data_IF_827692515354
#
_entry.id   IF_827692515354
#
_cell.length_a   1.000
_cell.length_b   1.000
_cell.length_c   1.000
_cell.angle_alpha   90.00
_cell.angle_beta   90.00
_cell.angle_gamma   90.00
#
_symmetry.space_group_name_H-M   'P 1'
#
loop_
_entity.id
_entity.type
_entity.pdbx_description
1 polymer ?
#
# COMPACT_ATOMS: atom_id res chain seq x y z
N UNK A 1 -18.76 4.72 -2.63
CA UNK A 1 -18.66 4.32 -3.64
C UNK A 1 -18.69 3.07 -3.01
N UNK A 2 -19.81 1.85 -4.10
CA UNK A 2 -20.20 0.76 -3.39
C UNK A 2 -19.14 -0.78 -3.36
N UNK A 3 -19.52 -1.63 -2.26
CA UNK A 3 -18.16 -2.70 -2.53
C UNK A 3 -18.09 -3.71 -3.70
N UNK A 4 -19.17 -3.72 -4.33
CA UNK A 4 -19.22 -4.25 -5.63
C UNK A 4 -18.38 -3.69 -6.68
N UNK A 5 -18.72 -1.96 -6.70
CA UNK A 5 -17.95 -1.68 -7.70
C UNK A 5 -16.44 -1.59 -7.16
N UNK A 6 -15.98 -1.20 -5.90
CA UNK A 6 -13.94 -1.77 -5.77
C UNK A 6 -14.03 -3.19 -6.67
N UNK A 7 -15.08 -4.39 -6.34
CA UNK A 7 -13.91 -5.72 -6.23
C UNK A 7 -14.58 -5.37 -7.76
N UNK A 8 -15.62 -4.96 -9.08
CA UNK A 8 -15.20 -4.64 -10.25
C UNK A 8 -13.95 -4.26 -10.62
N UNK A 9 -13.87 -3.09 -10.29
CA UNK A 9 -12.74 -2.44 -10.49
C UNK A 9 -11.02 -3.06 -10.01
N UNK A 10 -11.12 -3.69 -9.06
CA UNK A 10 -10.10 -4.56 -9.08
C UNK A 10 -9.81 -5.41 -9.90
N UNK A 11 -10.53 -6.53 -10.06
CA UNK A 11 -10.93 -7.28 -11.38
C UNK A 11 -10.55 -7.18 -12.40
N UNK A 12 -11.56 -6.28 -12.85
CA UNK A 12 -10.83 -5.54 -14.31
C UNK A 12 -9.38 -4.82 -14.10
N UNK A 13 -8.67 -4.22 -13.32
CA UNK A 13 -7.69 -4.31 -13.27
C UNK A 13 -6.50 -5.15 -13.02
N UNK A 14 -6.71 -5.94 -12.38
CA UNK A 14 -6.12 -7.27 -12.59
C UNK A 14 -6.02 -8.14 -13.20
N UNK A 15 -7.31 -8.00 -14.54
CA UNK A 15 -7.46 -8.59 -15.81
C UNK A 15 -6.24 -8.39 -16.75
N UNK A 16 -6.09 -7.00 -16.36
CA UNK A 16 -5.45 -6.60 -17.68
C UNK A 16 -3.78 -6.55 -17.31
N UNK A 17 -3.50 -7.24 -16.02
CA UNK A 17 -2.33 -7.11 -15.42
C UNK A 17 -1.73 -8.69 -15.82
N UNK A 18 -0.30 -9.48 -16.19
CA UNK A 18 -0.22 -10.59 -16.28
C UNK A 18 1.16 -11.11 -15.13
N UNK A 19 2.14 -10.30 -15.26
CA UNK A 19 3.21 -10.38 -14.52
C UNK A 19 3.29 -10.16 -13.18
N UNK A 20 2.63 -9.23 -12.26
CA UNK A 20 2.20 -8.92 -11.17
C UNK A 20 1.43 -8.36 -10.84
N UNK A 21 1.18 -7.80 -9.03
CA UNK A 21 0.08 -7.53 -9.16
C UNK A 21 0.46 -6.42 -7.94
N UNK A 22 -0.33 -5.22 -7.81
CA UNK A 22 0.15 -4.04 -6.65
C UNK A 22 -1.62 -3.50 -6.04
N UNK A 23 -1.98 -3.98 -5.01
CA UNK A 23 -2.86 -3.59 -4.55
C UNK A 23 -2.71 -2.93 -3.65
N UNK A 24 -3.04 -1.18 -3.41
CA UNK A 24 -2.98 -0.75 -2.21
C UNK A 24 -4.65 -0.15 -1.54
N UNK A 25 -4.36 -0.39 -0.10
CA UNK A 25 -6.15 -0.47 0.42
C UNK A 25 -5.68 0.97 1.50
N UNK A 26 -6.13 1.74 1.19
CA UNK A 26 -6.59 2.88 2.44
C UNK A 26 -7.82 3.51 2.79
N UNK A 27 -8.00 3.48 4.01
CA UNK A 27 -9.03 3.46 5.03
C UNK A 27 -9.04 3.69 6.55
N UNK A 28 -10.02 3.84 7.28
CA UNK A 28 -9.90 3.41 8.67
C UNK A 28 -10.10 2.28 8.73
N UNK A 29 -8.60 2.31 9.92
CA UNK A 29 -8.80 0.32 10.81
C UNK A 29 -9.02 0.46 12.21
N UNK A 30 -10.09 -0.40 12.45
CA UNK A 30 -10.77 -0.85 14.29
C UNK A 30 -9.91 -2.27 14.36
N UNK A 31 -9.91 -3.22 15.88
CA UNK A 31 -8.94 -4.15 15.55
C UNK A 31 -9.10 -5.28 15.05
N UNK A 32 -10.12 -5.66 14.74
CA UNK A 32 -10.57 -6.71 13.59
C UNK A 32 -10.78 -6.42 12.41
N UNK A 33 -11.21 -5.25 12.01
CA UNK A 33 -11.23 -5.10 10.50
C UNK A 33 -10.87 -4.08 9.73
N UNK A 34 -11.17 -3.43 8.47
CA UNK A 34 -10.86 -2.09 7.88
C UNK A 34 -12.30 -1.56 7.59
N UNK A 35 -12.74 -0.40 7.08
CA UNK A 35 -13.66 0.45 6.83
C UNK A 35 -13.39 -0.03 5.37
N UNK A 36 -14.85 0.04 4.65
CA UNK A 36 -14.94 -0.52 3.40
C UNK A 36 -16.67 0.11 2.58
N UNK A 37 -15.86 1.43 2.21
CA UNK A 37 -17.32 1.92 2.13
C UNK A 37 -18.41 1.83 2.94
N UNK A 38 -19.59 1.77 2.81
CA UNK A 38 -21.18 1.53 3.47
C UNK A 38 -21.10 0.40 3.50
N UNK A 39 -20.31 -0.50 3.43
CA UNK A 39 -20.48 -2.37 3.16
C UNK A 39 -20.06 -2.50 4.83
N UNK A 40 -20.02 -3.60 5.36
CA UNK A 40 -19.76 -4.13 6.14
C UNK A 40 -18.15 -4.14 5.98
N UNK A 41 -17.56 -4.12 7.50
CA UNK A 41 -16.12 -3.99 7.29
C UNK A 41 -15.30 -4.86 6.42
N UNK A 42 -14.23 -4.47 6.00
CA UNK A 42 -13.96 -5.90 5.43
C UNK A 42 -12.20 -6.47 6.77
N UNK A 43 -13.20 -7.29 6.96
CA UNK A 43 -12.07 -8.64 7.63
C UNK A 43 -11.00 -9.06 7.12
N UNK A 44 -9.82 -9.60 7.93
CA UNK A 44 -8.56 -9.81 6.97
C UNK A 44 -8.81 -11.41 6.22
N UNK A 45 -9.67 -12.11 6.84
CA UNK A 45 -9.83 -13.49 5.30
C UNK A 45 -10.97 -12.85 4.10
N UNK A 46 -11.84 -11.97 4.21
CA UNK A 46 -12.53 -11.48 3.22
C UNK A 46 -11.50 -10.49 2.06
N UNK A 47 -10.02 -9.95 2.37
CA UNK A 47 -9.10 -8.89 1.84
C UNK A 47 -8.11 -10.11 1.29
N UNK A 48 -8.04 -11.30 1.86
CA UNK A 48 -7.29 -12.32 1.66
C UNK A 48 -7.83 -12.66 0.22
N UNK A 49 -9.39 -13.29 0.41
CA UNK A 49 -10.35 -13.59 -0.62
C UNK A 49 -10.15 -13.40 -2.06
N UNK A 50 -10.29 -11.43 -1.78
CA UNK A 50 -10.37 -10.92 -2.65
C UNK A 50 -8.86 -11.01 -3.48
N UNK A 51 -7.75 -10.79 -2.25
CA UNK A 51 -6.58 -10.32 -3.23
C UNK A 51 -6.20 -11.53 -3.84
N UNK A 52 -6.57 -12.83 -3.17
CA UNK A 52 -6.33 -14.22 -3.91
C UNK A 52 -7.00 -14.51 -5.44
N UNK A 53 -8.48 -14.08 -5.69
CA UNK A 53 -8.97 -14.05 -6.64
C UNK A 53 -8.25 -12.73 -7.61
N UNK A 54 -8.39 -12.03 -7.26
CA UNK A 54 -7.21 -10.97 -8.35
C UNK A 54 -6.08 -11.49 -8.48
N UNK A 55 -5.27 -11.37 -7.81
CA UNK A 55 -3.53 -11.56 -8.11
C UNK A 55 -3.34 -13.52 -8.34
N UNK A 56 -4.25 -14.22 -7.95
CA UNK A 56 -3.53 -15.56 -8.32
C UNK A 56 -2.37 -16.20 -7.42
N UNK A 57 -1.88 -16.78 -8.23
CA UNK A 57 -0.54 -17.12 -8.16
C UNK A 57 0.56 -15.93 -8.55
N UNK A 58 0.40 -14.89 -8.82
CA UNK A 58 1.37 -14.21 -9.80
C UNK A 58 2.19 -13.17 -8.44
N UNK A 59 3.38 -12.76 -8.56
CA UNK A 59 3.79 -12.20 -7.64
C UNK A 59 2.76 -11.23 -7.20
N UNK A 60 3.31 -10.81 -5.84
CA UNK A 60 1.68 -10.12 -5.48
C UNK A 60 2.38 -8.90 -4.29
N UNK A 61 2.57 -7.76 -4.18
CA UNK A 61 2.56 -6.49 -3.19
C UNK A 61 1.70 -6.11 -2.70
N UNK A 62 0.96 -6.04 -2.00
CA UNK A 62 -0.07 -5.67 -0.59
C UNK A 62 0.37 -4.73 0.36
N UNK A 63 -0.08 -3.50 0.19
CA UNK A 63 -0.20 -2.47 0.76
C UNK A 63 -1.58 -1.93 1.48
N UNK A 64 -1.24 -2.05 3.31
CA UNK A 64 -2.19 -1.54 3.80
C UNK A 64 -2.19 -0.66 4.81
N UNK A 65 -2.93 0.75 4.30
CA UNK A 65 -2.70 1.96 4.99
C UNK A 65 -3.91 2.10 6.12
N UNK A 66 -4.35 1.75 7.48
CA UNK A 66 -5.06 2.15 8.21
C UNK A 66 -4.34 1.44 9.45
N UNK A 67 -5.35 2.41 10.74
CA UNK A 67 -4.76 2.07 12.02
C UNK A 67 -5.00 0.33 12.05
N UNK A 68 -4.56 -0.68 12.91
CA UNK A 68 -4.85 -2.17 13.49
C UNK A 68 -4.22 -3.07 12.29
N UNK A 69 -3.63 -1.70 11.15
CA UNK A 69 -3.47 -2.93 9.78
C UNK A 69 -2.62 -4.43 10.21
N UNK A 70 -1.63 -4.17 10.87
CA UNK A 70 -1.17 -5.73 11.09
C UNK A 70 -1.94 -6.57 11.14
N UNK A 71 -2.98 -6.79 11.61
CA UNK A 71 -3.98 -8.07 11.43
C UNK A 71 -3.85 -8.49 10.23
N UNK A 72 -4.14 -8.05 9.50
CA UNK A 72 -4.19 -8.42 7.92
C UNK A 72 -2.60 -9.23 7.73
N UNK A 73 -1.56 -9.18 7.89
CA UNK A 73 -0.93 -10.02 7.71
C UNK A 73 -0.57 -11.22 7.73
N UNK A 74 -1.48 -11.80 8.77
CA UNK A 74 -1.31 -13.43 8.61
C UNK A 74 -1.86 -13.71 7.94
N UNK A 75 -3.26 -13.54 7.30
CA UNK A 75 -4.18 -13.81 6.70
C UNK A 75 -3.62 -13.62 4.55
N UNK A 76 -2.80 -12.43 4.91
CA UNK A 76 -2.63 -12.40 3.52
C UNK A 76 -1.04 -13.24 3.04
N UNK A 77 -0.06 -13.80 3.98
CA UNK A 77 0.59 -14.15 4.55
C UNK A 77 0.69 -15.18 2.66
N UNK A 78 1.75 -15.62 2.20
CA UNK A 78 1.93 -16.46 1.18
C UNK A 78 3.22 -16.34 0.16
N UNK A 79 4.03 -17.44 -0.01
CA UNK A 79 5.21 -17.58 -0.92
C UNK A 79 5.71 -16.40 -1.58
N UNK A 80 4.45 -15.99 -2.52
CA UNK A 80 4.12 -15.42 -3.73
C UNK A 80 4.23 -13.36 -3.07
N UNK A 81 4.03 -13.17 -1.85
CA UNK A 81 3.40 -12.13 -1.45
C UNK A 81 4.65 -11.28 -0.87
N UNK A 82 4.59 -9.62 -0.70
CA UNK A 82 5.15 -8.82 -0.12
C UNK A 82 3.82 -7.98 0.82
N UNK A 83 3.63 -7.81 2.05
CA UNK A 83 2.66 -7.12 2.60
C UNK A 83 3.55 -6.47 3.81
N UNK A 84 2.98 -5.10 3.76
CA UNK A 84 3.31 -3.78 4.25
C UNK A 84 2.70 -2.91 4.62
N UNK A 85 2.38 -2.67 6.17
CA UNK A 85 1.10 -2.19 6.62
C UNK A 85 1.74 -0.78 7.36
N UNK A 86 0.65 0.02 7.41
CA UNK A 86 0.84 1.35 8.69
C UNK A 86 1.23 0.79 10.24
N UNK A 87 0.40 0.00 10.32
CA UNK A 87 0.86 -0.07 11.94
C UNK A 87 0.64 -1.63 12.15
N UNK A 88 0.86 -2.23 13.32
CA UNK A 88 1.32 -3.33 14.13
C UNK A 88 -0.49 -3.73 14.36
N UNK A 89 -1.11 -4.59 14.91
CA UNK A 89 -2.14 -5.07 14.78
C UNK A 89 -2.54 -4.83 15.94
N UNK A 90 -2.08 -4.54 16.87
CA UNK A 90 -2.44 -3.41 18.41
C UNK A 90 -2.24 -1.94 18.47
N UNK A 91 -1.75 -1.18 17.07
CA UNK A 91 -1.54 0.07 16.87
C UNK A 91 -2.29 0.87 16.16
N UNK A 92 -2.53 2.31 16.26
CA UNK A 92 -3.17 3.07 15.28
C UNK A 92 -1.88 3.61 14.88
N UNK A 93 -2.75 3.70 13.31
CA UNK A 93 -1.42 4.65 12.41
C UNK A 93 -2.24 6.43 12.42
N UNK A 94 -1.13 7.02 12.03
CA UNK A 94 -1.58 9.09 12.76
C UNK A 94 -1.40 9.49 11.21
N UNK A 95 -1.96 10.96 11.84
CA UNK A 95 -2.33 11.76 10.33
C UNK A 95 -3.43 12.18 9.64
N UNK A 96 -4.40 11.38 10.45
CA UNK A 96 -6.06 11.11 10.42
C UNK A 96 -6.44 12.78 10.16
N UNK A 97 -5.80 13.52 10.74
CA UNK A 97 -6.26 14.69 11.20
C UNK A 97 -6.89 15.97 9.79
N UNK A 98 -7.37 16.71 9.90
CA UNK A 98 -7.71 18.01 9.18
C UNK A 98 -6.61 18.80 8.64
N UNK A 99 -5.75 18.86 9.48
CA UNK A 99 -4.38 19.53 8.58
C UNK A 99 -3.84 19.16 7.93
N UNK A 100 -3.85 17.27 7.82
CA UNK A 100 -2.87 16.88 7.15
C UNK A 100 -3.44 16.68 6.04
N UNK A 101 -2.46 16.50 4.49
CA UNK A 101 -3.11 15.87 3.56
C UNK A 101 -3.20 14.53 2.80
N UNK A 102 -2.58 14.07 4.14
CA UNK A 102 -2.37 12.41 4.17
C UNK A 102 -2.28 11.72 5.25
N UNK A 103 -2.65 10.38 5.59
CA UNK A 103 -1.78 9.71 6.79
C UNK A 103 -0.29 9.68 6.68
N UNK A 104 -0.01 9.65 8.07
CA UNK A 104 1.21 10.12 7.78
C UNK A 104 2.11 8.60 7.00
N UNK A 105 1.66 7.42 6.94
CA UNK A 105 1.99 6.50 6.48
C UNK A 105 1.54 6.75 4.49
N UNK A 106 0.70 7.12 4.67
CA UNK A 106 0.72 7.52 2.83
C UNK A 106 1.39 8.16 2.16
N UNK A 107 1.72 9.37 3.20
CA UNK A 107 2.54 10.39 3.01
C UNK A 107 3.96 9.86 3.06
N UNK A 108 4.38 9.57 3.87
CA UNK A 108 5.85 8.25 3.72
C UNK A 108 5.82 7.47 2.75
N UNK A 109 4.83 7.09 1.92
CA UNK A 109 5.22 6.19 0.95
C UNK A 109 5.46 7.01 -0.38
N UNK A 110 4.77 8.08 -0.57
CA UNK A 110 4.83 9.43 -1.40
C UNK A 110 6.18 10.54 -1.24
N UNK A 111 6.18 10.41 -0.19
CA UNK A 111 8.04 11.15 -0.10
C UNK A 111 8.97 9.83 -0.72
N UNK A 112 8.79 8.69 0.32
CA UNK A 112 10.29 7.75 -0.62
C UNK A 112 10.22 7.68 -1.97
N UNK A 113 8.39 7.37 -2.44
CA UNK A 113 9.08 6.83 -3.92
C UNK A 113 9.71 7.24 -4.75
N UNK A 114 9.81 8.49 -5.20
CA UNK A 114 10.99 9.06 -6.16
C UNK A 114 12.65 8.39 -6.23
N UNK A 115 12.89 8.41 -5.08
CA UNK A 115 14.18 7.90 -4.48
C UNK A 115 14.50 6.00 -4.74
N UNK A 116 12.74 5.29 -4.38
CA UNK A 116 12.69 4.42 -4.43
C UNK A 116 13.36 3.19 -5.30
N UNK A 117 13.95 2.29 -5.77
CA UNK A 117 13.89 1.28 -6.94
C UNK A 117 13.83 -0.11 -6.63
N UNK A 118 13.22 0.28 -5.73
CA UNK A 118 12.63 -1.34 -5.72
C UNK A 118 11.27 -1.36 -4.20
N UNK A 119 10.56 -1.95 -4.55
CA UNK A 119 9.22 -2.22 -2.98
C UNK A 119 9.84 -2.90 -1.86
N UNK A 120 11.37 -3.13 -1.77
CA UNK A 120 11.91 -3.19 -0.46
C UNK A 120 12.57 -2.13 0.02
N UNK A 121 13.56 -1.26 -0.87
CA UNK A 121 13.17 0.51 -0.77
C UNK A 121 12.71 1.52 0.05
N UNK A 122 11.51 0.68 -0.84
CA UNK A 122 10.39 1.52 -0.66
C UNK A 122 9.52 1.43 0.74
N UNK A 123 9.45 0.20 1.19
CA UNK A 123 8.88 -0.03 2.59
C UNK A 123 9.93 0.55 3.82
N UNK A 124 11.57 0.10 3.80
CA UNK A 124 12.46 0.32 3.98
C UNK A 124 12.41 2.00 4.66
N UNK A 125 12.33 2.87 3.86
CA UNK A 125 12.30 4.00 3.63
C UNK A 125 10.74 4.76 4.10
N UNK A 126 10.14 4.07 3.88
CA UNK A 126 8.83 4.54 4.13
C UNK A 126 8.41 4.09 6.06
N UNK A 127 8.97 3.17 6.32
CA UNK A 127 8.89 2.72 7.68
C UNK A 127 9.84 3.72 8.50
N UNK A 128 11.03 4.26 8.26
CA UNK A 128 12.28 5.02 8.78
C UNK A 128 11.49 6.25 8.50
N UNK A 129 10.70 6.78 7.77
CA UNK A 129 9.83 8.27 7.96
C UNK A 129 8.97 8.31 8.95
N UNK A 130 8.58 7.57 9.06
CA UNK A 130 6.79 7.41 9.67
C UNK A 130 7.67 7.49 11.01
N UNK A 131 8.78 6.54 11.43
CA UNK A 131 9.21 6.49 12.75
C UNK A 131 10.11 8.07 13.16
N UNK A 132 10.64 8.64 12.23
CA UNK A 132 10.94 10.30 12.25
C UNK A 132 9.90 11.09 12.32
N UNK A 133 8.56 10.71 11.64
CA UNK A 133 7.07 11.76 11.97
C UNK A 133 7.19 11.86 13.44
N UNK A 134 6.61 10.35 13.90
CA UNK A 134 6.26 10.05 15.08
C UNK A 134 7.10 10.42 16.32
N UNK A 135 8.52 10.37 15.92
CA UNK A 135 9.58 11.15 17.23
C UNK A 135 9.68 12.19 17.18
N UNK A 136 9.52 13.33 16.12
CA UNK A 136 9.71 14.43 16.02
C UNK A 136 8.17 15.15 17.07
N UNK A 137 6.87 13.97 16.41
CA UNK A 137 5.78 14.50 17.04
C UNK A 137 5.27 13.97 19.08
N UNK A 138 6.10 13.25 19.19
CA UNK A 138 5.92 13.13 20.83
C UNK A 138 5.17 12.01 20.87
N UNK A 139 4.66 11.31 19.40
CA UNK A 139 3.97 10.12 19.82
C UNK A 139 4.14 8.70 20.14
N UNK A 140 3.40 8.42 21.19
CA UNK A 140 3.64 7.01 21.98
C UNK A 140 2.27 6.35 22.43
N UNK A 141 2.03 5.40 21.85
CA UNK A 141 2.75 4.54 21.54
C UNK A 141 2.68 4.78 20.24
N UNK A 142 4.00 4.26 19.23
CA UNK A 142 4.05 4.41 18.02
C UNK A 142 3.56 3.29 17.27
N UNK A 143 3.09 3.10 16.12
CA UNK A 143 2.65 2.97 14.93
C UNK A 143 3.27 1.13 14.46
N UNK A 144 4.27 0.92 14.59
CA UNK A 144 4.91 0.40 14.11
C UNK A 144 4.67 -0.49 13.06
N UNK A 145 4.79 0.23 11.75
CA UNK A 145 4.45 -0.54 10.73
C UNK A 145 5.32 -2.00 10.46
N UNK A 146 4.64 -3.01 9.75
CA UNK A 146 4.97 -4.56 9.64
C UNK A 146 5.27 -4.44 8.04
N UNK A 147 6.15 -5.34 8.06
CA UNK A 147 6.79 -5.69 6.57
C UNK A 147 6.81 -7.80 6.97
N UNK A 148 5.85 -8.09 6.22
CA UNK A 148 5.98 -9.78 5.36
C UNK A 148 6.51 -9.71 4.08
N UNK A 149 7.40 -10.76 4.00
CA UNK A 149 8.34 -11.25 2.86
C UNK A 149 8.27 -12.77 2.48
N UNK A 150 7.25 -12.99 1.28
CA UNK A 150 7.15 -14.35 1.49
C UNK A 150 8.64 -15.28 0.50
N UNK A 151 9.05 -16.18 0.91
CA UNK A 151 9.98 -16.94 0.60
C UNK A 151 10.17 -16.40 -1.13
N UNK A 152 9.31 -16.96 -1.79
CA UNK A 152 9.50 -16.81 -3.41
C UNK A 152 9.72 -14.95 -3.79
N UNK A 153 9.11 -14.16 -2.78
CA UNK A 153 9.01 -12.78 -3.16
C UNK A 153 10.54 -12.56 -2.93
N UNK A 154 11.18 -12.88 -2.05
CA UNK A 154 12.49 -12.77 -1.54
C UNK A 154 13.24 -12.81 -2.71
N UNK A 155 13.17 -13.90 -3.53
CA UNK A 155 14.12 -13.73 -4.50
C UNK A 155 13.58 -12.96 -5.84
N UNK A 156 12.42 -12.31 -6.13
CA UNK A 156 11.90 -11.95 -7.13
C UNK A 156 12.19 -10.30 -6.89
N UNK A 157 11.94 -9.78 -5.43
CA UNK A 157 11.79 -8.42 -5.35
C UNK A 157 13.25 -7.65 -5.81
N UNK A 158 14.24 -8.15 -5.53
CA UNK A 158 15.59 -7.41 -6.10
C UNK A 158 15.32 -7.44 -7.52
N UNK A 159 14.63 -8.31 -8.35
CA UNK A 159 14.43 -8.01 -9.50
C UNK A 159 13.24 -6.91 -10.29
N UNK A 160 12.59 -6.82 -9.09
CA UNK A 160 11.35 -6.11 -9.59
C UNK A 160 11.62 -4.69 -9.60
N UNK A 161 12.55 -3.86 -9.97
CA UNK A 161 12.99 -2.81 -10.59
C UNK A 161 11.85 -1.72 -10.59
N UNK A 162 11.59 -0.36 -10.49
CA UNK A 162 10.56 0.43 -10.78
C UNK A 162 11.47 1.75 -10.94
N UNK A 163 11.25 2.88 -11.56
CA UNK A 163 11.19 4.03 -11.69
C UNK A 163 9.78 5.11 -11.03
N UNK A 164 9.84 5.83 -10.52
CA UNK A 164 8.65 6.23 -9.82
C UNK A 164 8.32 7.68 -11.40
N UNK A 165 9.04 7.80 -12.77
CA UNK A 165 8.63 7.96 -13.85
C UNK A 165 7.75 6.64 -14.25
N UNK A 166 8.26 5.59 -14.26
CA UNK A 166 7.56 4.61 -15.14
C UNK A 166 5.90 4.30 -14.31
N UNK A 167 6.48 4.35 -13.15
CA UNK A 167 4.90 3.82 -11.95
C UNK A 167 4.44 4.87 -12.30
N UNK A 168 4.63 6.03 -12.44
CA UNK A 168 3.09 7.29 -13.05
C UNK A 168 2.40 7.26 -14.50
N UNK A 169 3.61 6.87 -14.92
CA UNK A 169 3.04 6.37 -16.44
C UNK A 169 2.00 5.30 -16.83
N UNK A 170 2.45 4.19 -15.84
CA UNK A 170 1.50 3.36 -15.86
C UNK A 170 0.43 3.13 -15.37
N UNK A 171 0.39 4.23 -14.24
CA UNK A 171 -0.66 4.86 -13.51
C UNK A 171 -1.70 5.28 -14.18
N UNK A 172 -1.19 6.18 -15.10
CA UNK A 172 -1.85 7.16 -16.17
C UNK A 172 -2.62 6.50 -17.41
N UNK A 173 -2.13 5.69 -17.84
CA UNK A 173 -2.54 4.09 -19.08
C UNK A 173 -3.80 3.87 -18.17
N UNK A 174 -3.33 3.54 -17.01
CA UNK A 174 -4.50 2.82 -16.76
C UNK A 174 -5.87 3.53 -16.54
N UNK A 175 -5.58 4.54 -16.09
CA UNK A 175 -7.21 5.70 -15.65
C UNK A 175 -6.99 6.45 -17.16
N UNK A 176 -6.52 6.55 -18.42
CA UNK A 176 -6.58 7.41 -19.30
C UNK A 176 -6.55 8.82 -19.09
N UNK A 177 -5.93 9.29 -17.34
CA UNK A 177 -6.05 10.68 -17.12
C UNK A 177 -4.76 11.32 -17.32
N UNK A 178 -4.57 12.33 -17.93
CA UNK A 178 -3.07 13.52 -17.99
C UNK A 178 -2.42 12.94 -16.33
N UNK A 179 -1.11 12.51 -16.38
CA UNK A 179 -0.68 12.03 -15.30
C UNK A 179 0.07 13.70 -14.66
N UNK A 180 0.23 14.33 -15.60
CA UNK A 180 0.77 15.86 -15.34
C UNK A 180 0.30 16.32 -14.22
N UNK A 181 -1.02 16.11 -13.64
CA UNK A 181 -1.58 16.35 -12.28
C UNK A 181 -1.00 15.49 -11.13
N UNK A 182 -0.02 14.43 -11.58
CA UNK A 182 0.34 13.15 -10.60
C UNK A 182 1.90 13.89 -10.14
N UNK A 183 2.37 14.39 -11.10
CA UNK A 183 4.01 14.92 -11.12
C UNK A 183 3.69 16.42 -10.58
N UNK A 184 2.73 16.97 -10.18
CA UNK A 184 3.18 17.94 -9.69
C UNK A 184 3.09 17.63 -7.69
N UNK A 185 2.82 16.37 -7.46
CA UNK A 185 3.23 15.80 -6.36
C UNK A 185 4.03 15.41 -5.84
N UNK A 186 5.48 15.57 -6.56
CA UNK A 186 6.40 15.30 -6.86
C UNK A 186 7.18 16.34 -7.24
N UNK A 187 7.51 17.58 -6.43
CA UNK A 187 8.08 19.26 -7.11
C UNK A 187 9.79 18.57 -7.47
N UNK A 188 10.27 17.55 -6.84
CA UNK A 188 12.26 17.28 -7.46
C UNK A 188 11.88 16.38 -8.37
N UNK A 189 10.67 15.46 -9.09
CA UNK A 189 10.33 14.60 -9.78
C UNK A 189 10.45 15.21 -11.07
N UNK A 190 11.95 15.10 -11.89
CA UNK A 190 12.31 15.72 -13.07
C UNK A 190 11.79 14.39 -14.09
N UNK A 191 11.03 14.31 -15.25
CA UNK A 191 10.71 13.40 -15.82
C UNK A 191 12.04 13.95 -16.89
N UNK A 192 12.92 13.05 -17.62
CA UNK A 192 13.70 13.07 -18.22
C UNK A 192 13.43 12.76 -19.59
#
# INVERSE_FOLDING_TARGET
VSASAVLEGINAAAARGTSGCLLYFTSHGVPNAMEFGEAPRMTPDMMANIVRAACGTRPTVVIVSACYSGIFVNALSAPNRMVLTAASRERTSFGCGADETYPWFDGCIIETLPTATDFLALAAGARACVTRKETERGVSPASEPQLFVGAEMQLRLPTLRFSFAELVQAIGEVRGTDVSDLVQWAPDARIE
#
